data_IF_980466982835
#
_entry.id   IF_980466982835
#
_cell.length_a   1.000
_cell.length_b   1.000
_cell.length_c   1.000
_cell.angle_alpha   90.00
_cell.angle_beta   90.00
_cell.angle_gamma   90.00
#
_symmetry.space_group_name_H-M   'P 1'
#
loop_
_entity.id
_entity.type
_entity.pdbx_description
1 polymer ?
#
# COMPACT_ATOMS: atom_id res chain seq x y z
N UNK A 1 -4.62 0.10 -11.70
CA UNK A 1 -4.16 -1.10 -11.35
C UNK A 1 -5.65 -1.97 -10.90
N UNK A 2 -6.08 -3.19 -11.12
CA UNK A 2 -7.05 -3.85 -10.47
C UNK A 2 -6.80 -4.45 -8.99
N UNK A 3 -7.63 -4.51 -7.94
CA UNK A 3 -7.21 -4.83 -6.66
C UNK A 3 -7.26 -6.38 -6.02
N UNK A 4 -7.50 -7.29 -6.91
CA UNK A 4 -7.12 -8.91 -7.48
C UNK A 4 -5.95 -8.96 -7.85
N UNK A 5 -4.99 -7.81 -8.71
CA UNK A 5 -3.93 -8.33 -9.19
C UNK A 5 -2.87 -8.11 -8.26
N UNK A 6 -3.23 -7.14 -7.11
CA UNK A 6 -2.00 -6.33 -6.09
C UNK A 6 -2.32 -7.44 -5.16
N UNK A 7 -3.35 -7.74 -4.56
CA UNK A 7 -3.96 -9.03 -3.71
C UNK A 7 -3.16 -10.40 -3.77
N UNK A 8 -3.40 -10.76 -5.11
CA UNK A 8 -2.54 -12.26 -5.94
C UNK A 8 -1.08 -11.81 -5.76
N UNK A 9 -0.27 -10.57 -6.03
CA UNK A 9 1.13 -10.45 -5.75
C UNK A 9 1.52 -10.42 -4.51
N UNK A 10 1.08 -9.95 -3.68
CA UNK A 10 1.21 -9.56 -2.05
C UNK A 10 0.53 -11.17 -1.82
N UNK A 11 0.21 -12.03 -1.93
CA UNK A 11 0.29 -13.31 -1.60
C UNK A 11 1.30 -14.51 -2.20
N UNK A 12 1.32 -14.28 -3.39
CA UNK A 12 2.99 -14.78 -4.03
C UNK A 12 3.77 -14.23 -3.51
N UNK A 13 4.11 -13.15 -2.71
CA UNK A 13 5.45 -12.37 -2.52
C UNK A 13 6.06 -11.67 -4.06
N UNK A 14 5.25 -11.32 -4.79
CA UNK A 14 5.68 -10.52 -5.77
C UNK A 14 5.82 -9.10 -5.92
N UNK A 15 5.99 -8.76 -4.51
CA UNK A 15 6.15 -7.19 -4.18
C UNK A 15 7.68 -6.64 -3.39
N UNK A 16 8.28 -5.82 -3.84
CA UNK A 16 9.23 -4.72 -3.08
C UNK A 16 8.84 -3.55 -2.37
N UNK A 17 9.31 -3.26 -1.71
CA UNK A 17 9.48 -1.77 -1.30
C UNK A 17 10.80 -1.04 -1.78
N UNK A 18 10.26 0.44 -2.20
CA UNK A 18 11.26 1.33 -2.46
C UNK A 18 11.83 1.56 -1.24
N UNK A 19 12.90 2.51 -1.91
CA UNK A 19 13.94 3.10 -0.59
C UNK A 19 13.01 4.18 -0.05
N UNK A 20 12.48 4.95 0.23
CA UNK A 20 11.16 5.66 0.43
C UNK A 20 10.52 4.53 1.30
N UNK A 21 9.43 4.05 0.85
CA UNK A 21 8.94 3.01 1.85
C UNK A 21 9.55 2.37 2.68
N UNK A 22 10.76 2.01 2.47
CA UNK A 22 11.70 1.50 3.71
C UNK A 22 11.98 2.35 5.07
N UNK A 23 12.43 3.54 4.02
CA UNK A 23 13.00 4.42 4.88
C UNK A 23 11.75 4.85 5.87
N UNK A 24 10.53 5.01 5.24
CA UNK A 24 9.18 5.06 6.41
C UNK A 24 8.88 4.56 7.19
N UNK A 25 8.27 3.43 6.53
CA UNK A 25 8.24 2.47 7.49
C UNK A 25 8.76 1.73 8.64
N UNK A 26 10.16 2.06 8.39
CA UNK A 26 10.80 1.73 9.77
C UNK A 26 10.60 2.67 10.65
N UNK A 27 10.66 4.05 10.16
CA UNK A 27 10.38 5.50 11.51
C UNK A 27 8.88 5.10 11.84
N UNK A 28 8.18 4.18 11.19
CA UNK A 28 6.76 4.15 12.08
C UNK A 28 6.16 2.78 12.61
N UNK A 29 7.54 2.14 12.79
CA UNK A 29 7.43 0.42 12.76
C UNK A 29 6.45 -0.17 12.46
N UNK A 30 6.21 -0.10 11.35
CA UNK A 30 5.40 -0.91 10.44
C UNK A 30 6.83 -2.00 9.67
N UNK A 31 6.54 -3.46 9.85
CA UNK A 31 7.04 -4.39 9.43
C UNK A 31 6.59 -4.78 8.15
N UNK A 32 7.72 -5.26 6.85
CA UNK A 32 7.76 -5.84 6.09
C UNK A 32 6.03 -7.02 5.96
N UNK A 33 6.36 -7.98 7.20
CA UNK A 33 5.13 -8.54 7.55
C UNK A 33 3.78 -8.02 7.45
N UNK A 34 3.17 -7.16 7.97
CA UNK A 34 2.14 -6.27 7.95
C UNK A 34 2.08 -5.41 7.25
N UNK A 35 2.56 -5.10 6.28
CA UNK A 35 2.51 -4.60 4.72
C UNK A 35 2.04 -5.53 4.05
N UNK A 36 2.70 -6.81 4.13
CA UNK A 36 2.13 -8.03 2.95
C UNK A 36 0.30 -8.24 3.73
N UNK A 37 1.01 -8.46 5.29
CA UNK A 37 -0.84 -8.73 5.56
C UNK A 37 -2.51 -7.87 4.94
N UNK A 38 -1.64 -6.09 5.25
CA UNK A 38 -2.35 -5.52 4.98
C UNK A 38 -2.85 -5.42 2.86
N UNK A 39 -1.69 -6.00 2.44
CA UNK A 39 -1.69 -5.89 0.85
C UNK A 39 -2.59 -7.19 0.20
N UNK A 40 -2.79 -8.44 1.32
CA UNK A 40 -3.31 -9.12 0.88
C UNK A 40 -4.99 -9.27 0.92
N UNK A 41 -5.32 -8.67 2.04
CA UNK A 41 -7.18 -8.50 1.81
C UNK A 41 -7.39 -7.08 1.50
N UNK A 42 -6.51 -6.37 0.83
CA UNK A 42 -6.76 -4.51 0.74
C UNK A 42 -7.49 -3.87 0.17
N UNK A 43 -8.04 -3.09 0.11
CA UNK A 43 -9.66 -2.16 -0.63
C UNK A 43 -8.21 -0.70 -1.67
N UNK A 44 -9.13 -0.84 -2.63
CA UNK A 44 -8.42 0.21 -3.45
C UNK A 44 -9.23 1.72 -2.72
N UNK A 45 -8.68 2.01 -2.46
CA UNK A 45 -9.43 3.90 -2.05
C UNK A 45 -9.23 4.62 -3.03
N UNK A 46 -7.94 4.91 -4.01
CA UNK A 46 -7.88 5.65 -5.29
C UNK A 46 -7.11 5.50 -6.16
N UNK A 47 -7.32 5.49 -7.21
CA UNK A 47 -6.43 5.19 -8.08
C UNK A 47 -5.67 6.54 -9.06
N UNK A 48 -4.65 6.09 -9.83
CA UNK A 48 -3.71 7.50 -10.47
C UNK A 48 -3.25 7.00 -11.20
N UNK A 49 -4.06 6.66 -12.33
CA UNK A 49 -3.28 6.05 -14.01
C UNK A 49 -2.40 6.93 -14.17
N UNK A 50 -3.09 7.96 -14.12
CA UNK A 50 -1.89 9.34 -14.63
C UNK A 50 -0.21 9.54 -13.67
N UNK A 51 -0.09 9.34 -12.69
CA UNK A 51 1.04 9.45 -12.04
C UNK A 51 2.07 9.94 -12.74
N UNK A 52 2.87 10.74 -12.65
CA UNK A 52 3.90 11.12 -13.66
C UNK A 52 5.20 10.35 -13.20
N UNK A 53 5.22 9.26 -12.23
CA UNK A 53 6.77 7.94 -12.05
C UNK A 53 5.44 6.69 -12.83
N UNK A 54 4.57 7.20 -13.30
CA UNK A 54 3.57 5.39 -13.15
C UNK A 54 2.39 5.36 -13.03
N UNK A 55 1.43 4.25 -13.70
CA UNK A 55 0.31 3.81 -12.92
C UNK A 55 0.26 3.46 -11.53
N UNK A 56 -0.22 3.88 -10.70
CA UNK A 56 -0.28 3.95 -8.85
C UNK A 56 -1.69 3.79 -8.42
N UNK A 57 -1.83 3.50 -7.09
CA UNK A 57 -2.93 3.16 -6.54
C UNK A 57 -2.56 3.62 -4.90
N UNK A 58 -3.26 3.89 -4.18
CA UNK A 58 -4.09 3.96 -2.75
C UNK A 58 -4.71 3.01 -2.17
N UNK A 59 -4.43 1.97 -1.82
CA UNK A 59 -5.23 0.82 -1.01
C UNK A 59 -5.10 1.09 0.28
N UNK A 60 -6.03 0.29 0.89
CA UNK A 60 -6.13 0.32 2.38
C UNK A 60 -6.30 -1.07 3.03
N UNK A 61 -5.55 -1.61 4.08
CA UNK A 61 -5.28 -2.88 4.38
C UNK A 61 -5.15 -2.73 5.82
N UNK A 62 -5.72 -4.32 6.51
CA UNK A 62 -4.88 -4.40 7.80
C UNK A 62 -4.39 -5.34 8.53
N UNK A 63 -3.14 -5.21 8.96
CA UNK A 63 -2.61 -6.22 9.99
C UNK A 63 -3.07 -6.87 10.67
N UNK A 64 -3.02 -8.46 10.90
CA UNK A 64 -3.44 -9.33 11.59
C UNK A 64 -4.00 -8.60 13.35
N UNK A 65 -3.27 -7.80 13.17
CA UNK A 65 -3.86 -6.57 14.61
C UNK A 65 -4.89 -5.61 14.47
N UNK A 66 -5.15 -5.96 13.28
CA UNK A 66 -6.54 -4.52 12.86
C UNK A 66 -5.79 -3.03 12.99
N UNK A 67 -4.39 -3.20 12.58
CA UNK A 67 -4.19 -1.77 12.61
C UNK A 67 -4.30 -1.64 10.80
N UNK A 68 -5.24 -0.27 11.03
CA UNK A 68 -5.29 0.42 9.30
C UNK A 68 -4.02 0.63 8.80
N UNK A 69 -3.44 0.30 7.15
CA UNK A 69 -2.64 0.47 6.87
C UNK A 69 -2.95 0.87 5.59
N UNK A 70 -2.96 2.67 5.05
CA UNK A 70 -2.58 2.80 3.68
C UNK A 70 -0.94 2.19 3.09
N UNK A 71 -1.47 2.07 1.86
CA UNK A 71 -0.17 1.43 1.19
C UNK A 71 -0.62 2.02 -0.20
N UNK A 72 0.60 3.22 -0.89
CA UNK A 72 0.27 3.55 -2.03
C UNK A 72 2.02 2.40 -2.67
N UNK A 73 0.58 2.11 -3.88
CA UNK A 73 1.45 1.07 -4.83
C UNK A 73 1.10 1.08 -6.15
N UNK A 74 2.41 0.71 -7.26
CA UNK A 74 2.31 0.45 -8.57
C UNK A 74 2.94 -0.33 -9.42
N UNK A 75 2.99 -1.23 -10.21
CA UNK A 75 3.07 -1.95 -11.19
C UNK A 75 4.67 -1.41 -11.62
N UNK A 76 5.91 -1.98 -11.39
CA UNK A 76 7.01 -2.32 -12.23
C UNK A 76 6.73 -3.02 -13.42
N UNK A 77 7.91 -2.52 -14.79
CA UNK A 77 7.74 -3.21 -16.04
C UNK A 77 7.93 -4.98 -15.92
N UNK A 78 8.66 -5.49 -14.89
CA UNK A 78 9.10 -6.60 -14.57
C UNK A 78 8.13 -7.30 -13.29
N UNK A 79 7.21 -6.85 -13.72
CA UNK A 79 5.77 -7.60 -12.51
C UNK A 79 6.22 -7.65 -11.88
N UNK A 80 6.65 -6.96 -11.04
CA UNK A 80 6.99 -6.61 -9.12
C UNK A 80 5.57 -5.62 -8.98
N UNK A 81 5.11 -5.92 -7.73
CA UNK A 81 4.61 -4.44 -6.97
C UNK A 81 5.01 -3.96 -6.50
N UNK A 82 5.34 -2.81 -6.69
CA UNK A 82 6.29 -1.60 -6.18
C UNK A 82 5.51 -0.94 -4.94
N UNK A 83 5.93 -1.16 -3.94
CA UNK A 83 5.12 -0.08 -2.30
C UNK A 83 6.15 1.12 -2.30
N UNK A 84 5.44 2.21 -2.99
CA UNK A 84 6.16 3.14 -3.03
C UNK A 84 6.12 4.17 -1.21
N UNK A 85 5.02 3.82 -1.12
CA UNK A 85 4.87 4.45 0.49
C UNK A 85 4.20 3.62 1.24
N UNK A 86 4.20 3.46 2.78
CA UNK A 86 2.72 3.32 3.89
C UNK A 86 3.06 4.21 4.91
N UNK A 87 1.75 3.90 5.24
CA UNK A 87 1.70 4.51 6.51
C UNK A 87 0.22 4.17 7.37
N UNK A 88 0.01 4.65 8.67
CA UNK A 88 -1.32 4.23 9.31
C UNK A 88 -2.41 5.67 8.72
N UNK A 89 -2.98 5.88 8.54
CA UNK A 89 -4.08 6.98 7.99
C UNK A 89 -4.71 7.87 9.83
N UNK A 90 -4.31 8.93 9.62
CA UNK A 90 -4.68 10.00 10.60
C UNK A 90 -4.61 11.05 10.51
N UNK A 91 -6.04 12.04 11.32
CA UNK A 91 -6.11 12.67 11.47
C UNK A 91 -4.68 14.10 11.00
N UNK A 92 -5.52 15.37 10.34
CA UNK A 92 -6.04 16.00 10.01
C UNK A 92 -6.57 15.22 8.50
N UNK A 93 -6.01 14.93 7.71
CA UNK A 93 -6.41 14.36 6.36
C UNK A 93 -7.32 13.33 5.90
N UNK A 94 -6.80 12.29 7.45
CA UNK A 94 -7.92 11.35 6.96
C UNK A 94 -9.04 11.17 8.02
N UNK A 95 -10.23 11.09 7.67
CA UNK A 95 -11.65 11.42 9.06
C UNK A 95 -11.53 10.08 9.71
N UNK A 96 -11.56 9.03 8.85
CA UNK A 96 -11.34 7.34 9.34
C UNK A 96 -10.82 6.68 8.48
N UNK A 97 -9.79 5.36 7.91
CA UNK A 97 -9.03 4.77 7.48
C UNK A 97 -9.60 4.88 6.23
N UNK A 98 -10.94 5.05 5.57
CA UNK A 98 -11.48 5.15 4.43
C UNK A 98 -11.39 6.54 4.01
N UNK A 99 -12.15 7.40 4.29
CA UNK A 99 -12.64 8.31 4.19
C UNK A 99 -11.35 9.71 4.24
N UNK A 100 -11.00 10.34 3.03
CA UNK A 100 -9.73 11.39 3.50
C UNK A 100 -10.38 12.52 3.46
N UNK A 101 -10.29 13.55 4.18
CA UNK A 101 -10.88 15.16 4.30
C UNK A 101 -10.91 16.25 2.90
#
# INVERSE_FOLDING_TARGET
MEIQEIRRKAQAGQWAMSRHARKFAGQRCIRDVEVREALCEAELLENYPDDSRGPSCLVLGFTQRQRPLHVVCGGDPVRTLVIITTYEPKPPDWVNPWTRR
#
